data_IF_520727391140
#
_entry.id   IF_520727391140
#
_cell.length_a   1.000
_cell.length_b   1.000
_cell.length_c   1.000
_cell.angle_alpha   90.00
_cell.angle_beta   90.00
_cell.angle_gamma   90.00
#
_symmetry.space_group_name_H-M   'P 1'
#
loop_
_entity.id
_entity.type
_entity.pdbx_description
1 polymer ?
#
# COMPACT_ATOMS: atom_id res chain seq x y z
N UNK A 1 -15.83 33.40 23.69
CA UNK A 1 -14.94 31.84 23.48
C UNK A 1 -13.74 32.40 22.25
N UNK A 2 -12.85 33.11 22.86
CA UNK A 2 -11.80 32.95 21.81
C UNK A 2 -11.50 32.16 20.65
N UNK A 3 -11.13 32.67 19.62
CA UNK A 3 -10.86 32.29 18.45
C UNK A 3 -9.48 31.20 18.53
N UNK A 4 -9.41 29.94 18.91
CA UNK A 4 -8.45 29.33 19.62
C UNK A 4 -7.51 28.39 18.34
N UNK A 5 -6.08 29.10 17.57
CA UNK A 5 -5.95 29.02 16.49
C UNK A 5 -5.56 27.32 16.39
N UNK A 6 -4.60 27.21 17.73
CA UNK A 6 -4.78 25.56 16.96
C UNK A 6 -5.65 24.56 17.26
N UNK A 7 -6.62 24.87 17.82
CA UNK A 7 -7.40 23.75 17.94
C UNK A 7 -8.70 23.59 16.69
N UNK A 8 -8.63 25.42 15.67
CA UNK A 8 -9.04 25.30 14.64
C UNK A 8 -8.37 24.72 13.72
N UNK A 9 -6.86 25.02 13.50
CA UNK A 9 -5.66 23.97 12.95
C UNK A 9 -5.78 22.52 12.87
N UNK A 10 -5.86 21.82 14.16
CA UNK A 10 -6.16 20.40 14.46
C UNK A 10 -7.64 20.15 13.81
N UNK A 11 -8.42 20.57 13.96
CA UNK A 11 -9.86 20.22 13.47
C UNK A 11 -9.92 20.20 12.17
N UNK A 12 -9.59 21.18 11.82
CA UNK A 12 -9.68 21.26 10.14
C UNK A 12 -8.38 19.81 8.93
N UNK A 13 -7.30 19.88 10.14
CA UNK A 13 -6.76 19.09 9.77
C UNK A 13 -7.12 17.07 10.07
N UNK A 14 -7.20 17.18 11.24
CA UNK A 14 -8.15 15.93 11.09
C UNK A 14 -9.45 16.13 10.40
N UNK A 15 -10.12 16.66 9.91
CA UNK A 15 -11.49 16.26 9.30
C UNK A 15 -10.92 15.97 8.14
N UNK A 16 -10.41 16.66 7.22
CA UNK A 16 -9.52 16.22 5.79
C UNK A 16 -8.53 15.19 5.70
N UNK A 17 -7.91 15.00 6.83
CA UNK A 17 -7.65 13.26 6.99
C UNK A 17 -8.11 11.87 7.32
N UNK A 18 -9.49 12.19 8.14
CA UNK A 18 -10.05 11.28 8.57
C UNK A 18 -11.15 11.08 7.12
N UNK A 19 -11.61 12.40 6.73
CA UNK A 19 -11.99 12.03 5.15
C UNK A 19 -12.00 10.93 3.99
N UNK A 20 -10.13 11.42 3.64
CA UNK A 20 -9.58 10.63 3.11
C UNK A 20 -9.37 9.12 3.64
N UNK A 21 -9.38 8.95 4.42
CA UNK A 21 -9.23 7.52 5.08
C UNK A 21 -10.41 6.95 5.23
N UNK A 22 -11.46 7.39 4.89
CA UNK A 22 -12.86 6.82 5.11
C UNK A 22 -13.16 6.62 3.60
N UNK A 23 -12.75 7.51 2.17
CA UNK A 23 -12.75 6.89 0.98
C UNK A 23 -11.58 5.73 0.65
N UNK A 24 -11.30 5.57 1.31
CA UNK A 24 -9.56 4.45 1.32
C UNK A 24 -10.28 3.12 1.17
N UNK A 25 -11.37 3.04 2.35
CA UNK A 25 -12.23 2.31 3.50
C UNK A 25 -13.03 1.92 2.46
N UNK A 26 -14.22 2.75 1.94
CA UNK A 26 -14.67 2.52 0.78
C UNK A 26 -14.50 1.94 -0.60
N UNK A 27 -13.47 2.29 -1.27
CA UNK A 27 -12.43 1.36 -2.25
C UNK A 27 -12.14 0.38 -1.40
N UNK A 28 -11.71 0.07 -0.61
CA UNK A 28 -11.31 -1.48 -0.24
C UNK A 28 -12.68 -2.36 -0.62
N UNK A 29 -13.53 -1.93 0.63
CA UNK A 29 -15.11 -2.22 0.68
C UNK A 29 -15.80 -2.76 -0.18
N UNK A 30 -15.25 -1.57 -1.84
CA UNK A 30 -15.99 -2.02 -3.03
C UNK A 30 -15.60 -3.11 -3.70
N UNK A 31 -13.84 -3.42 -3.56
CA UNK A 31 -12.89 -4.49 -4.29
C UNK A 31 -13.41 -5.44 -3.49
N UNK A 32 -13.73 -5.54 -2.17
CA UNK A 32 -13.59 -6.97 -1.53
C UNK A 32 -15.34 -6.94 -1.47
N UNK A 33 -16.05 -5.98 -2.17
CA UNK A 33 -17.49 -6.74 -2.66
C UNK A 33 -17.82 -7.40 -4.11
N UNK A 34 -16.45 -7.55 -5.00
CA UNK A 34 -16.53 -7.51 -6.19
C UNK A 34 -15.85 -9.21 -5.69
N UNK A 35 -15.42 -9.35 -5.25
CA UNK A 35 -14.41 -10.44 -5.02
C UNK A 35 -15.39 -11.37 -3.49
N UNK A 36 -16.33 -10.98 -3.24
CA UNK A 36 -17.12 -11.80 -2.54
C UNK A 36 -17.71 -13.31 -2.67
N UNK A 37 -17.35 -13.49 -3.95
CA UNK A 37 -17.79 -14.77 -4.28
C UNK A 37 -16.46 -16.04 -4.28
N UNK A 38 -15.31 -15.41 -4.05
CA UNK A 38 -13.99 -16.07 -3.75
C UNK A 38 -13.81 -16.18 -2.26
N UNK A 39 -14.34 -15.22 -1.54
CA UNK A 39 -14.24 -15.36 -0.13
C UNK A 39 -14.28 -16.78 0.72
N UNK A 40 -15.79 -17.06 0.22
CA UNK A 40 -16.13 -18.80 0.81
C UNK A 40 -15.46 -19.71 0.22
N UNK A 41 -14.79 -19.43 -0.79
CA UNK A 41 -14.36 -20.68 -1.49
C UNK A 41 -12.97 -20.49 -0.61
N UNK A 42 -12.14 -19.48 -0.31
CA UNK A 42 -10.58 -19.69 0.48
C UNK A 42 -10.63 -19.85 1.45
N UNK A 43 -11.91 -19.23 2.36
CA UNK A 43 -12.06 -20.05 3.53
C UNK A 43 -12.76 -21.47 4.22
N UNK A 44 -13.44 -21.45 3.22
CA UNK A 44 -14.11 -22.42 3.33
C UNK A 44 -13.68 -24.36 3.54
N UNK A 45 -14.39 -25.21 3.66
CA UNK A 45 -13.41 -26.89 3.38
C UNK A 45 -14.09 -27.21 1.71
N UNK A 46 -13.16 -28.06 1.32
CA UNK A 46 -13.20 -28.28 0.00
C UNK A 46 -14.83 -29.27 0.33
N UNK A 47 -15.48 -29.36 -0.81
CA UNK A 47 -16.55 -30.03 -0.59
C UNK A 47 -15.68 -31.35 -1.23
N UNK A 48 -16.63 -33.01 -1.28
CA UNK A 48 -15.85 -33.74 -1.76
C UNK A 48 -16.43 -34.32 -2.86
N UNK A 49 -16.43 -34.46 -3.98
CA UNK A 49 -16.48 -35.18 -5.32
C UNK A 49 -16.14 -36.32 -5.51
N UNK A 50 -17.17 -37.13 -5.60
CA UNK A 50 -16.86 -38.41 -6.06
C UNK A 50 -17.61 -39.22 -7.04
N UNK A 51 -18.87 -38.27 -7.31
CA UNK A 51 -19.49 -38.75 -8.61
C UNK A 51 -19.95 -38.00 -9.54
N UNK A 52 -20.49 -38.31 -10.74
CA UNK A 52 -20.49 -37.32 -11.90
C UNK A 52 -21.71 -36.04 -11.46
N UNK A 53 -22.44 -36.73 -11.17
CA UNK A 53 -23.57 -35.47 -10.46
C UNK A 53 -23.19 -34.90 -9.55
N UNK A 54 -22.11 -34.82 -8.80
CA UNK A 54 -21.63 -33.67 -7.50
C UNK A 54 -20.81 -33.33 -8.46
N UNK A 55 -20.45 -33.47 -9.51
CA UNK A 55 -19.06 -32.66 -10.72
C UNK A 55 -20.23 -31.69 -11.88
N UNK A 56 -21.28 -32.19 -12.12
CA UNK A 56 -22.09 -31.34 -12.67
C UNK A 56 -22.85 -30.28 -12.10
N UNK A 57 -22.99 -30.54 -10.53
CA UNK A 57 -23.76 -29.45 -9.72
C UNK A 57 -22.88 -28.25 -9.59
N UNK A 58 -21.04 -29.41 -9.42
CA UNK A 58 -20.24 -28.05 -8.74
C UNK A 58 -20.00 -27.46 -10.47
N UNK A 59 -20.21 -28.00 -11.78
CA UNK A 59 -20.06 -27.07 -12.40
C UNK A 59 -20.90 -26.08 -13.37
N UNK A 60 -22.04 -26.20 -13.03
CA UNK A 60 -23.51 -25.37 -12.50
C UNK A 60 -23.38 -24.44 -11.72
N UNK A 61 -22.98 -24.42 -10.19
CA UNK A 61 -23.18 -23.95 -9.29
C UNK A 61 -21.73 -22.69 -9.51
N UNK A 62 -20.86 -22.66 -9.96
CA UNK A 62 -19.38 -22.08 -9.74
C UNK A 62 -18.85 -21.57 -8.67
N UNK A 63 -19.47 -21.98 -7.67
CA UNK A 63 -18.87 -21.44 -6.37
C UNK A 63 -18.29 -22.97 -5.95
N UNK A 64 -17.05 -22.38 -5.41
CA UNK A 64 -16.05 -23.18 -4.52
C UNK A 64 -14.97 -24.07 -5.26
N UNK A 65 -14.57 -25.27 -4.37
CA UNK A 65 -13.43 -25.67 -4.27
C UNK A 65 -13.96 -27.29 -4.22
N UNK A 66 -12.93 -28.13 -4.52
CA UNK A 66 -13.24 -29.67 -4.35
C UNK A 66 -12.15 -30.54 -4.21
N UNK A 67 -12.61 -31.31 -3.38
CA UNK A 67 -11.70 -32.49 -3.24
C UNK A 67 -12.11 -33.33 -4.49
N UNK A 68 -11.54 -34.03 -5.48
CA UNK A 68 -11.67 -34.76 -6.51
C UNK A 68 -11.05 -35.90 -6.51
N UNK A 69 -11.48 -36.90 -6.54
CA UNK A 69 -10.99 -38.28 -5.93
C UNK A 69 -10.86 -38.92 -7.49
N UNK A 70 -9.90 -39.16 -7.99
CA UNK A 70 -9.93 -39.31 -9.27
C UNK A 70 -9.41 -41.55 -8.88
N UNK A 71 -9.87 -42.10 -9.82
CA UNK A 71 -9.86 -43.83 -10.21
C UNK A 71 -8.81 -44.02 -10.53
N UNK A 72 -8.65 -42.83 -12.03
CA UNK A 72 -7.58 -42.90 -12.78
C UNK A 72 -7.49 -41.87 -13.72
N UNK A 73 -5.76 -41.26 -13.77
CA UNK A 73 -5.74 -40.64 -15.03
C UNK A 73 -4.46 -40.75 -15.67
N UNK A 74 -4.45 -40.62 -16.92
CA UNK A 74 -3.60 -40.48 -17.89
C UNK A 74 -2.95 -39.04 -18.28
N UNK A 75 -1.54 -38.83 -18.58
CA UNK A 75 -0.85 -37.26 -19.14
C UNK A 75 -1.76 -37.18 -20.81
N UNK A 76 -1.89 -36.28 -21.01
CA UNK A 76 -2.79 -36.00 -22.38
C UNK A 76 -1.82 -35.70 -23.28
N UNK A 77 0.07 -35.34 -22.63
CA UNK A 77 0.56 -35.08 -23.29
C UNK A 77 0.90 -33.06 -23.69
N UNK A 78 -0.50 -32.57 -23.88
CA UNK A 78 -0.72 -31.04 -23.70
C UNK A 78 -0.26 -30.95 -22.91
N UNK A 79 0.21 -29.26 -22.66
CA UNK A 79 0.45 -28.51 -21.65
C UNK A 79 0.64 -26.73 -22.02
N UNK A 80 -0.04 -26.52 -20.89
CA UNK A 80 -0.02 -24.60 -20.97
C UNK A 80 1.51 -23.94 -20.54
N UNK A 81 1.43 -23.26 -21.52
CA UNK A 81 2.85 -21.94 -21.71
C UNK A 81 2.57 -21.11 -21.05
N UNK A 82 3.38 -20.38 -20.42
CA UNK A 82 3.57 -18.75 -20.60
C UNK A 82 3.87 -17.68 -21.81
N UNK A 83 3.29 -17.30 -21.81
CA UNK A 83 3.61 -16.28 -22.94
C UNK A 83 4.87 -15.35 -23.05
N UNK A 84 6.18 -15.38 -23.22
CA UNK A 84 6.81 -14.94 -23.10
C UNK A 84 8.45 -15.37 -23.08
N UNK A 85 9.18 -15.56 -23.90
CA UNK A 85 10.93 -15.40 -23.97
C UNK A 85 11.54 -16.80 -24.33
N UNK A 86 10.47 -17.79 -22.97
CA UNK A 86 11.41 -19.12 -22.77
C UNK A 86 10.42 -20.39 -23.00
N UNK A 87 9.39 -19.79 -23.31
CA UNK A 87 8.08 -20.71 -23.26
C UNK A 87 7.88 -21.74 -21.86
N UNK A 88 8.17 -21.12 -21.31
CA UNK A 88 8.10 -22.03 -19.20
C UNK A 88 6.61 -22.41 -19.47
N UNK A 89 6.49 -24.14 -19.76
CA UNK A 89 5.57 -25.05 -18.89
C UNK A 89 5.01 -24.35 -17.35
N UNK A 90 3.74 -23.83 -17.53
CA UNK A 90 3.33 -24.01 -16.56
C UNK A 90 2.42 -24.42 -16.26
N UNK A 91 1.93 -25.44 -16.80
CA UNK A 91 0.43 -26.77 -16.23
C UNK A 91 0.25 -27.57 -17.00
N UNK A 92 0.77 -28.75 -17.13
CA UNK A 92 0.14 -29.63 -17.76
C UNK A 92 -1.26 -30.62 -17.84
N UNK A 93 -1.55 -30.91 -18.50
CA UNK A 93 -3.05 -31.36 -19.30
C UNK A 93 -2.91 -33.15 -18.56
N UNK A 94 -4.01 -33.59 -17.77
CA UNK A 94 -4.25 -34.79 -17.93
C UNK A 94 -5.47 -35.14 -18.31
N UNK A 95 -6.29 -36.29 -18.48
CA UNK A 95 -7.43 -36.45 -18.57
C UNK A 95 -7.37 -37.80 -17.16
N UNK A 96 -8.76 -37.33 -16.88
CA UNK A 96 -8.95 -38.22 -15.40
C UNK A 96 -10.16 -39.08 -15.55
N UNK A 97 -10.66 -40.16 -15.11
CA UNK A 97 -11.80 -41.14 -15.41
C UNK A 97 -12.68 -41.04 -13.85
N UNK A 98 -13.58 -40.64 -13.86
CA UNK A 98 -14.65 -40.55 -12.67
C UNK A 98 -15.95 -41.15 -13.16
N UNK A 99 -16.22 -42.61 -13.04
CA UNK A 99 -17.28 -43.45 -12.96
C UNK A 99 -17.22 -43.87 -14.32
N UNK A 100 -18.08 -43.30 -15.59
CA UNK A 100 -17.78 -44.00 -16.83
C UNK A 100 -17.41 -42.64 -17.77
N UNK A 101 -17.10 -41.28 -16.97
CA UNK A 101 -16.57 -39.93 -18.00
C UNK A 101 -14.97 -39.36 -17.47
N UNK A 102 -15.57 -39.21 -18.92
CA UNK A 102 -13.78 -38.37 -18.91
C UNK A 102 -13.49 -36.96 -18.18
N UNK A 103 -12.50 -36.66 -17.33
CA UNK A 103 -12.85 -35.01 -17.43
C UNK A 103 -11.10 -34.86 -17.49
N UNK A 104 -11.32 -33.33 -17.76
CA UNK A 104 -9.67 -32.59 -18.07
C UNK A 104 -9.70 -31.58 -17.18
N UNK A 105 -8.01 -32.27 -16.62
CA UNK A 105 -7.31 -31.39 -15.12
C UNK A 105 -6.08 -30.98 -15.68
N UNK A 106 -6.04 -29.90 -15.36
CA UNK A 106 -5.05 -28.96 -15.47
C UNK A 106 -4.24 -28.87 -14.00
N UNK A 107 -2.79 -29.53 -13.88
CA UNK A 107 -1.78 -29.96 -13.11
C UNK A 107 -1.14 -28.70 -13.39
N UNK A 108 -0.50 -27.88 -12.43
CA UNK A 108 1.28 -27.45 -12.06
C UNK A 108 2.22 -28.68 -12.45
N UNK A 109 2.98 -27.79 -13.41
CA UNK A 109 4.30 -28.60 -13.90
C UNK A 109 5.32 -29.10 -12.70
N UNK A 110 5.10 -28.46 -12.03
CA UNK A 110 5.61 -28.90 -10.31
C UNK A 110 5.54 -29.77 -9.81
N UNK A 111 3.91 -30.14 -9.77
CA UNK A 111 3.21 -31.28 -9.03
C UNK A 111 3.36 -32.52 -10.29
N UNK A 112 3.40 -32.27 -11.85
CA UNK A 112 3.37 -33.40 -12.43
C UNK A 112 4.95 -34.14 -12.69
N UNK A 113 5.58 -33.19 -12.18
CA UNK A 113 7.21 -33.97 -12.40
C UNK A 113 7.72 -34.89 -11.26
N UNK A 114 6.44 -35.23 -9.97
CA UNK A 114 6.75 -36.25 -9.26
C UNK A 114 5.98 -37.69 -9.35
N UNK A 115 5.07 -37.44 -10.42
CA UNK A 115 4.24 -38.45 -10.89
C UNK A 115 4.60 -39.70 -12.21
N UNK A 116 4.47 -40.20 -12.40
CA UNK A 116 4.48 -41.26 -13.46
C UNK A 116 3.42 -40.74 -14.53
N UNK A 117 3.72 -41.41 -15.75
CA UNK A 117 2.02 -40.90 -17.18
C UNK A 117 0.78 -41.55 -16.09
N UNK A 118 0.90 -42.63 -15.66
CA UNK A 118 -0.51 -42.82 -14.68
C UNK A 118 -0.75 -42.78 -13.47
N UNK A 119 -1.67 -42.49 -13.02
CA UNK A 119 -2.27 -42.45 -11.61
C UNK A 119 -3.18 -43.22 -11.30
N UNK A 120 -3.13 -44.12 -10.08
CA UNK A 120 -4.97 -44.50 -9.20
C UNK A 120 -4.62 -43.99 -8.11
N UNK A 121 -6.11 -43.56 -7.75
CA UNK A 121 -6.81 -43.45 -6.71
C UNK A 121 -5.89 -41.87 -6.00
N UNK A 122 -6.21 -40.91 -6.76
CA UNK A 122 -5.19 -39.46 -6.11
C UNK A 122 -6.67 -38.82 -5.77
N UNK A 123 -6.28 -38.16 -4.76
CA UNK A 123 -6.97 -36.83 -4.23
C UNK A 123 -6.60 -35.87 -4.62
N UNK A 124 -7.44 -34.87 -5.48
CA UNK A 124 -6.56 -33.07 -5.73
C UNK A 124 -7.94 -32.58 -5.38
N UNK A 125 -7.06 -31.05 -4.85
CA UNK A 125 -7.74 -29.98 -4.07
C UNK A 125 -8.11 -28.84 -5.77
N UNK A 126 -9.18 -29.19 -6.10
CA UNK A 126 -9.32 -28.63 -7.44
C UNK A 126 -10.22 -27.17 -7.82
N UNK A 127 -10.30 -26.53 -8.26
CA UNK A 127 -10.83 -25.07 -8.66
C UNK A 127 -11.48 -24.95 -10.19
N UNK A 128 -12.89 -24.90 -10.49
CA UNK A 128 -12.87 -24.64 -11.18
C UNK A 128 -12.36 -23.31 -12.33
N UNK A 129 -11.76 -24.06 -13.61
CA UNK A 129 -11.30 -23.50 -14.77
C UNK A 129 -12.14 -22.56 -15.14
N UNK A 130 -12.20 -21.16 -14.78
CA UNK A 130 -12.70 -20.08 -15.46
C UNK A 130 -12.63 -19.78 -17.00
N UNK A 131 -11.69 -20.30 -17.02
CA UNK A 131 -11.20 -20.03 -18.76
C UNK A 131 -11.48 -20.55 -19.89
N UNK A 132 -12.75 -21.26 -19.92
CA UNK A 132 -13.69 -21.52 -21.19
C UNK A 132 -14.59 -20.73 -21.82
N UNK A 133 -13.94 -19.30 -21.40
CA UNK A 133 -14.27 -18.26 -22.48
C UNK A 133 -13.35 -17.84 -23.35
N UNK A 134 -11.97 -18.33 -23.30
CA UNK A 134 -10.72 -17.63 -24.05
C UNK A 134 -11.01 -18.93 -25.36
N UNK A 135 -11.22 -18.39 -26.32
CA UNK A 135 -11.37 -19.41 -27.62
C UNK A 135 -9.75 -20.22 -28.03
N UNK A 136 -8.79 -19.86 -27.50
CA UNK A 136 -7.65 -21.05 -27.76
C UNK A 136 -7.72 -21.82 -26.80
N UNK A 137 -8.18 -21.76 -25.52
CA UNK A 137 -8.36 -22.84 -24.64
C UNK A 137 -9.93 -24.08 -24.95
N UNK A 138 -10.71 -23.12 -25.55
CA UNK A 138 -12.26 -23.87 -26.20
C UNK A 138 -11.57 -24.66 -27.25
N UNK A 139 -10.78 -23.95 -28.39
CA UNK A 139 -9.85 -25.22 -29.35
C UNK A 139 -8.84 -26.52 -29.08
N UNK A 140 -8.21 -25.70 -27.66
CA UNK A 140 -7.49 -27.10 -27.16
C UNK A 140 -8.19 -28.22 -26.37
N UNK A 141 -9.60 -28.21 -25.58
CA UNK A 141 -10.44 -28.96 -25.45
C UNK A 141 -10.83 -29.69 -26.79
N UNK A 142 -11.29 -29.55 -27.68
CA UNK A 142 -11.51 -29.63 -28.81
C UNK A 142 -10.52 -30.58 -29.36
N UNK A 143 -9.14 -30.21 -29.51
CA UNK A 143 -8.20 -31.06 -30.03
C UNK A 143 -7.87 -32.37 -29.57
N UNK A 144 -7.76 -32.18 -27.82
CA UNK A 144 -7.84 -33.42 -27.11
C UNK A 144 -8.81 -34.43 -27.20
N UNK A 145 -10.26 -33.53 -27.57
CA UNK A 145 -10.93 -34.97 -27.44
C UNK A 145 -11.09 -35.53 -29.29
N UNK A 146 -10.16 -34.95 -29.91
CA UNK A 146 -10.17 -35.21 -31.46
C UNK A 146 -9.53 -36.72 -31.01
N UNK A 147 -8.54 -36.13 -30.53
CA UNK A 147 -7.00 -37.22 -30.43
C UNK A 147 -7.26 -38.72 -29.92
N UNK A 148 -8.43 -38.20 -28.80
CA UNK A 148 -8.72 -39.48 -28.05
C UNK A 148 -10.09 -40.36 -28.96
N UNK A 149 -10.57 -39.83 -30.08
CA UNK A 149 -11.74 -40.14 -30.93
C UNK A 149 -10.90 -41.00 -31.77
N UNK A 150 -10.00 -40.56 -32.23
CA UNK A 150 -8.99 -40.76 -33.44
C UNK A 150 -8.50 -42.13 -32.88
N UNK A 151 -7.23 -42.01 -31.63
CA UNK A 151 -6.93 -43.28 -31.16
C UNK A 151 -7.94 -44.74 -30.85
N UNK A 152 -8.86 -44.03 -30.54
CA UNK A 152 -9.95 -45.27 -29.93
C UNK A 152 -10.98 -45.54 -31.26
N UNK A 153 -10.46 -45.16 -32.29
CA UNK A 153 -11.35 -45.59 -33.82
C UNK A 153 -12.92 -45.06 -33.12
N UNK A 154 -13.30 -44.55 -32.46
CA UNK A 154 -14.73 -43.99 -32.04
C UNK A 154 -14.78 -42.62 -32.66
N UNK A 155 -16.37 -42.88 -32.70
CA UNK A 155 -16.94 -41.45 -33.20
C UNK A 155 -17.12 -40.26 -31.82
N UNK A 156 -16.60 -39.42 -32.86
CA UNK A 156 -16.15 -38.04 -31.71
C UNK A 156 -17.74 -37.43 -30.77
N UNK A 157 -18.76 -37.57 -31.88
CA UNK A 157 -19.92 -37.58 -30.91
C UNK A 157 -20.47 -38.64 -29.73
N UNK A 158 -19.74 -40.20 -29.63
CA UNK A 158 -19.51 -40.54 -28.25
C UNK A 158 -18.37 -40.34 -27.35
N UNK A 159 -17.84 -39.62 -27.68
CA UNK A 159 -16.36 -38.94 -26.98
C UNK A 159 -17.29 -37.73 -26.06
N UNK A 160 -17.78 -36.39 -27.22
CA UNK A 160 -18.47 -35.82 -26.50
C UNK A 160 -19.42 -36.20 -25.57
N UNK A 161 -20.64 -37.46 -25.70
CA UNK A 161 -21.06 -37.36 -24.67
C UNK A 161 -20.36 -38.21 -23.16
N UNK A 162 -18.98 -38.84 -23.43
CA UNK A 162 -18.86 -39.10 -22.52
C UNK A 162 -17.53 -38.36 -21.81
N UNK A 163 -17.60 -37.18 -22.14
CA UNK A 163 -16.63 -36.06 -21.88
C UNK A 163 -17.29 -35.12 -20.79
N UNK A 164 -16.71 -35.07 -19.08
CA UNK A 164 -17.66 -33.43 -18.49
C UNK A 164 -16.99 -32.37 -19.02
N UNK A 165 -17.06 -31.18 -19.83
CA UNK A 165 -16.79 -29.85 -20.62
C UNK A 165 -16.22 -28.99 -19.13
N UNK A 166 -15.27 -29.26 -18.37
CA UNK A 166 -14.92 -28.82 -17.17
C UNK A 166 -13.26 -29.17 -17.45
N UNK A 167 -12.76 -27.83 -17.44
CA UNK A 167 -11.33 -28.16 -16.69
C UNK A 167 -10.93 -27.53 -15.31
N UNK A 168 -10.00 -28.51 -14.41
CA UNK A 168 -10.23 -28.33 -12.96
C UNK A 168 -8.39 -27.96 -12.88
N UNK A 169 -8.34 -27.03 -11.94
CA UNK A 169 -6.65 -26.83 -11.29
C UNK A 169 -6.33 -26.82 -10.59
N UNK A 170 -5.11 -27.19 -10.03
CA UNK A 170 -5.25 -27.39 -8.78
C UNK A 170 -5.05 -26.25 -8.07
N UNK A 171 -5.30 -25.84 -7.28
CA UNK A 171 -5.36 -25.09 -5.82
C UNK A 171 -4.34 -24.26 -4.64
N UNK A 172 -3.95 -25.66 -4.42
CA UNK A 172 -3.12 -25.78 -3.03
C UNK A 172 -2.41 -24.21 -3.04
N UNK A 173 -1.22 -24.25 -4.13
CA UNK A 173 -0.81 -23.01 -3.47
C UNK A 173 -0.83 -21.99 -3.81
N UNK A 174 -1.86 -21.34 -4.83
CA UNK A 174 -2.60 -19.64 -4.99
C UNK A 174 -3.03 -19.85 -4.32
N UNK A 175 -3.77 -20.23 -3.00
CA UNK A 175 -4.84 -20.43 -2.18
C UNK A 175 -4.07 -19.86 -1.04
N UNK A 176 -2.81 -20.38 -0.25
CA UNK A 176 -1.76 -19.90 0.79
C UNK A 176 -1.54 -18.54 0.89
N UNK A 177 -1.18 -18.17 -0.48
CA UNK A 177 -0.79 -16.62 -0.75
C UNK A 177 -2.02 -16.00 -0.78
N UNK A 178 -3.41 -16.89 -1.66
CA UNK A 178 -4.61 -15.67 -1.60
C UNK A 178 -5.22 -15.36 -0.10
N UNK A 179 -4.87 -16.41 1.34
CA UNK A 179 -5.55 -16.33 2.62
C UNK A 179 -4.86 -15.39 3.10
N UNK A 180 -3.05 -15.43 2.93
CA UNK A 180 -2.59 -14.22 3.25
C UNK A 180 -2.87 -12.95 3.42
N UNK A 181 -3.07 -12.97 1.75
CA UNK A 181 -3.11 -11.54 1.13
C UNK A 181 -5.03 -11.16 1.52
N UNK A 182 -5.85 -11.82 2.05
CA UNK A 182 -7.33 -11.51 2.57
C UNK A 182 -7.24 -11.16 4.13
N UNK A 183 -6.28 -11.89 4.47
CA UNK A 183 -5.53 -11.04 6.12
C UNK A 183 -5.24 -10.52 6.04
N UNK A 184 -4.18 -10.12 5.30
CA UNK A 184 -3.39 -8.80 4.94
C UNK A 184 -4.33 -7.35 5.26
N UNK A 185 -4.71 -7.88 4.11
CA UNK A 185 -5.72 -6.78 3.97
C UNK A 185 -7.01 -6.38 5.58
N UNK A 186 -7.61 -7.61 6.09
CA UNK A 186 -8.15 -7.26 7.18
C UNK A 186 -7.83 -6.68 8.18
N UNK A 187 -6.47 -6.93 8.60
CA UNK A 187 -5.35 -6.48 9.38
C UNK A 187 -5.59 -4.72 9.00
N UNK A 188 -5.18 -4.72 7.97
CA UNK A 188 -5.04 -3.45 7.25
C UNK A 188 -6.18 -2.08 7.31
N UNK A 189 -7.77 -2.97 7.46
CA UNK A 189 -8.45 -2.73 7.59
C UNK A 189 -8.83 -2.20 8.95
N UNK A 190 -8.73 -3.29 9.65
CA UNK A 190 -8.26 -2.71 11.48
C UNK A 190 -7.99 -1.37 11.97
N UNK A 191 -6.80 -1.35 10.84
CA UNK A 191 -5.46 -0.65 11.37
C UNK A 191 -5.96 0.84 10.79
N UNK A 192 -6.73 0.77 9.92
CA UNK A 192 -7.34 2.20 8.92
C UNK A 192 -8.40 2.90 9.78
N UNK A 193 -9.11 1.65 10.44
CA UNK A 193 -10.49 2.30 11.75
C UNK A 193 -9.90 2.88 13.17
N UNK A 194 -8.29 2.02 13.43
CA UNK A 194 -7.97 2.35 14.92
C UNK A 194 -7.58 4.35 14.03
N UNK A 195 -6.97 4.55 12.79
CA UNK A 195 -6.12 5.55 12.32
C UNK A 195 -7.64 6.36 12.40
N UNK A 196 -8.43 6.10 11.73
CA UNK A 196 -9.84 6.98 11.66
C UNK A 196 -10.16 7.75 12.99
N UNK A 197 -10.25 6.54 14.34
CA UNK A 197 -10.75 7.17 15.65
C UNK A 197 -9.91 7.65 16.44
N UNK A 198 -8.50 7.82 15.73
CA UNK A 198 -7.76 8.98 16.37
C UNK A 198 -7.71 10.14 16.09
N UNK A 199 -8.74 10.46 14.43
CA UNK A 199 -9.07 11.73 14.09
C UNK A 199 -10.27 12.28 14.42
N UNK A 200 -11.01 11.21 15.13
CA UNK A 200 -12.17 11.72 15.62
C UNK A 200 -11.93 11.77 17.19
N UNK A 201 -11.09 11.59 17.49
CA UNK A 201 -11.05 11.57 19.47
C UNK A 201 -9.39 13.40 19.00
N UNK A 202 -9.09 13.56 17.96
CA UNK A 202 -8.49 15.04 17.85
C UNK A 202 -9.10 15.89 17.35
N UNK A 203 -10.14 15.36 16.90
CA UNK A 203 -11.66 16.70 16.77
C UNK A 203 -12.39 16.60 17.82
N UNK A 204 -12.75 16.29 18.68
CA UNK A 204 -13.64 16.35 20.11
C UNK A 204 -12.24 16.80 21.11
N UNK A 205 -10.99 16.32 21.46
CA UNK A 205 -10.28 16.60 22.26
C UNK A 205 -8.89 17.08 21.36
N UNK A 206 -8.62 18.24 20.76
CA UNK A 206 -7.68 18.48 20.18
C UNK A 206 -6.31 18.35 20.98
N UNK A 207 -6.34 18.41 22.54
CA UNK A 207 -5.07 18.15 23.22
C UNK A 207 -4.47 16.69 23.08
N UNK A 208 -5.45 16.11 23.18
CA UNK A 208 -4.87 14.72 22.99
C UNK A 208 -4.55 14.41 21.26
N UNK A 209 -4.03 15.38 20.42
CA UNK A 209 -3.28 15.20 19.42
C UNK A 209 -2.05 14.84 19.47
N UNK A 210 -1.66 14.57 18.14
CA UNK A 210 0.29 14.53 18.46
C UNK A 210 0.65 15.74 17.73
N UNK A 211 0.19 16.76 17.33
CA UNK A 211 0.41 18.31 17.00
C UNK A 211 0.81 18.82 19.08
N UNK A 212 -0.36 18.25 19.61
CA UNK A 212 -0.19 19.19 20.95
C UNK A 212 1.15 18.40 21.83
N UNK A 213 1.05 16.75 21.78
CA UNK A 213 2.28 16.09 22.10
C UNK A 213 3.45 16.72 21.74
N UNK A 214 3.92 17.07 20.43
CA UNK A 214 5.50 17.75 19.65
C UNK A 214 5.18 18.69 20.61
N UNK A 215 4.16 19.88 20.54
CA UNK A 215 4.29 21.23 21.12
C UNK A 215 4.73 21.15 22.43
N UNK A 216 4.01 20.72 23.29
CA UNK A 216 4.55 20.47 24.73
C UNK A 216 6.16 20.04 25.04
N UNK A 217 6.77 19.57 24.40
CA UNK A 217 8.28 19.53 24.26
C UNK A 217 8.62 20.77 24.71
N UNK A 218 8.27 21.86 24.21
CA UNK A 218 8.98 23.24 24.10
C UNK A 218 8.60 24.08 25.31
N UNK A 219 7.69 23.57 26.17
CA UNK A 219 7.48 23.99 27.66
C UNK A 219 5.71 24.07 27.62
N UNK A 220 5.43 25.18 28.31
CA UNK A 220 3.66 25.15 29.25
C UNK A 220 3.03 25.08 28.19
N UNK A 221 2.22 24.17 28.23
CA UNK A 221 1.03 24.35 26.76
C UNK A 221 -0.09 25.45 26.98
N UNK A 222 -0.31 26.04 27.94
CA UNK A 222 -0.98 27.07 27.92
C UNK A 222 -0.74 28.56 27.67
N UNK A 223 0.76 28.51 28.22
CA UNK A 223 1.47 29.80 27.82
C UNK A 223 2.13 29.95 25.88
N UNK A 224 2.08 28.79 25.37
CA UNK A 224 2.70 28.50 24.09
C UNK A 224 1.08 29.00 23.19
N UNK A 225 0.16 28.34 23.79
CA UNK A 225 -1.08 27.90 22.89
C UNK A 225 -1.66 29.61 22.93
N UNK A 226 -1.47 30.76 24.09
CA UNK A 226 -1.89 31.92 24.19
C UNK A 226 -1.04 33.01 23.87
N UNK A 227 0.62 32.69 23.58
CA UNK A 227 1.30 33.02 22.89
C UNK A 227 1.39 32.97 21.08
N UNK A 228 1.22 31.98 20.99
CA UNK A 228 0.72 31.22 18.88
C UNK A 228 -0.43 32.61 18.74
N UNK A 229 -1.93 32.37 20.18
CA UNK A 229 -2.72 33.19 19.63
C UNK A 229 -2.72 34.43 19.18
N UNK A 230 -1.95 35.13 20.01
CA UNK A 230 -1.72 36.07 20.01
C UNK A 230 -1.11 36.85 18.57
N UNK A 231 0.25 35.85 18.70
CA UNK A 231 1.27 36.57 17.12
C UNK A 231 0.76 36.11 15.48
N UNK A 232 -0.42 34.96 16.05
CA UNK A 232 -0.86 34.83 14.64
C UNK A 232 -1.56 35.70 13.97
N UNK A 233 -2.13 37.24 14.48
CA UNK A 233 -2.92 37.80 13.92
C UNK A 233 -1.84 38.96 13.26
N UNK A 234 -0.74 39.23 13.54
CA UNK A 234 0.40 39.78 13.46
C UNK A 234 2.06 39.49 12.95
N UNK A 235 1.94 38.47 11.77
CA UNK A 235 2.17 37.62 11.15
C UNK A 235 3.30 38.27 10.52
N UNK A 236 5.06 38.15 10.89
CA UNK A 236 6.09 38.83 9.79
C UNK A 236 6.62 38.26 8.24
N UNK A 237 5.71 36.66 7.75
CA UNK A 237 5.89 36.05 6.88
C UNK A 237 4.33 35.16 6.85
N UNK A 238 3.88 35.39 5.85
CA UNK A 238 2.82 34.57 5.60
C UNK A 238 2.67 34.17 3.82
N UNK A 239 2.15 32.78 3.89
CA UNK A 239 2.02 32.23 2.55
C UNK A 239 1.07 30.81 2.92
N UNK A 240 0.39 30.35 1.67
CA UNK A 240 -0.47 29.55 1.98
C UNK A 240 0.03 28.18 2.97
N UNK A 241 1.19 27.97 3.05
CA UNK A 241 1.81 26.80 3.70
C UNK A 241 2.77 27.57 5.03
N UNK A 242 3.42 28.45 4.77
CA UNK A 242 4.26 29.03 6.05
C UNK A 242 3.86 30.40 6.64
N UNK A 243 3.84 29.85 8.22
CA UNK A 243 3.59 31.65 8.54
C UNK A 243 4.94 31.69 9.68
N UNK A 244 5.62 32.48 9.77
CA UNK A 244 6.46 33.20 10.44
C UNK A 244 5.68 34.07 11.38
N UNK A 245 5.86 33.90 12.51
CA UNK A 245 5.53 34.73 13.70
C UNK A 245 6.89 35.37 14.59
N UNK A 246 6.80 36.44 15.08
CA UNK A 246 7.90 36.70 16.30
C UNK A 246 8.68 35.80 16.33
N UNK A 247 7.84 34.74 17.65
CA UNK A 247 8.45 33.46 18.60
C UNK A 247 8.73 32.16 17.57
N UNK A 248 7.00 32.21 16.60
CA UNK A 248 6.93 30.64 15.77
C UNK A 248 7.23 30.75 14.57
N UNK A 249 7.77 29.32 13.98
CA UNK A 249 7.43 28.84 12.54
C UNK A 249 6.14 27.97 12.62
N UNK A 250 5.68 28.48 11.51
CA UNK A 250 4.15 27.41 11.29
C UNK A 250 3.99 27.02 10.20
N UNK A 251 4.24 25.76 10.13
CA UNK A 251 4.09 25.09 8.88
C UNK A 251 3.36 24.01 8.59
N UNK A 252 1.94 24.83 7.29
CA UNK A 252 0.56 24.37 7.47
C UNK A 252 0.14 23.08 6.06
N UNK A 253 0.05 21.90 6.40
CA UNK A 253 -0.29 21.24 5.29
C UNK A 253 -1.53 21.10 4.99
N UNK A 254 -2.21 20.47 4.28
CA UNK A 254 -3.94 19.90 4.51
C UNK A 254 -4.16 18.52 5.40
N UNK A 255 -2.65 17.78 5.84
CA UNK A 255 -3.28 16.68 6.10
C UNK A 255 -2.34 17.08 7.71
N UNK A 256 -1.58 18.30 7.91
CA UNK A 256 -0.82 18.30 9.15
C UNK A 256 -0.26 20.23 9.51
N UNK A 257 -0.87 20.38 10.87
CA UNK A 257 0.32 21.38 11.30
C UNK A 257 1.39 21.19 11.72
N UNK A 258 2.32 21.97 12.15
CA UNK A 258 3.59 21.81 12.71
C UNK A 258 4.24 23.44 13.46
N UNK A 259 4.47 23.33 14.18
CA UNK A 259 4.54 24.71 15.35
C UNK A 259 6.29 24.46 15.61
N UNK A 260 7.43 25.67 15.57
CA UNK A 260 8.30 25.41 15.75
C UNK A 260 9.08 26.30 16.38
N UNK A 261 9.63 26.55 18.00
CA UNK A 261 9.73 27.81 18.73
C UNK A 261 11.39 28.25 17.53
N UNK A 262 11.25 29.59 17.16
CA UNK A 262 12.32 30.83 16.67
C UNK A 262 13.62 30.24 17.81
N UNK A 263 13.28 30.40 19.21
CA UNK A 263 13.86 30.30 19.84
C UNK A 263 15.07 29.12 20.43
N UNK A 264 14.43 27.84 19.18
CA UNK A 264 14.55 26.48 19.64
C UNK A 264 15.95 26.19 17.78
N UNK A 265 15.70 27.53 17.26
CA UNK A 265 16.49 26.88 15.70
C UNK A 265 18.02 26.67 16.25
N UNK A 266 18.61 25.40 15.23
CA UNK A 266 19.62 25.30 15.93
C UNK A 266 20.88 25.17 14.36
N UNK A 267 20.03 25.07 13.26
CA UNK A 267 20.83 25.22 12.17
C UNK A 267 19.73 25.02 11.24
N UNK A 268 19.71 26.52 10.01
CA UNK A 268 18.66 26.85 8.67
C UNK A 268 19.69 26.64 7.24
N UNK A 269 18.80 26.12 6.60
CA UNK A 269 19.58 26.00 5.07
C UNK A 269 18.64 26.20 4.14
N UNK A 270 18.89 26.42 2.97
CA UNK A 270 18.09 26.41 1.80
C UNK A 270 18.55 25.40 1.07
N UNK A 271 17.45 24.35 0.36
CA UNK A 271 17.63 23.35 -0.59
C UNK A 271 16.38 23.50 -1.75
N UNK A 272 17.43 22.88 -2.97
CA UNK A 272 17.30 22.86 -3.83
C UNK A 272 16.79 21.51 -4.56
N UNK A 273 15.62 21.53 -4.78
CA UNK A 273 15.39 19.67 -5.11
C UNK A 273 15.05 19.62 -6.78
N UNK A 274 15.70 19.05 -7.38
CA UNK A 274 15.51 19.09 -8.88
C UNK A 274 15.03 17.80 -9.27
N UNK A 275 13.63 17.74 -10.07
CA UNK A 275 12.63 16.64 -10.13
C UNK A 275 13.02 16.01 -11.34
N UNK A 276 12.97 14.69 -11.70
CA UNK A 276 13.14 13.89 -12.85
C UNK A 276 12.14 13.48 -12.98
N UNK A 277 11.60 13.06 -14.65
CA UNK A 277 10.62 11.84 -15.22
C UNK A 277 11.37 10.89 -16.38
N UNK A 278 11.60 9.80 -15.90
CA UNK A 278 12.38 9.59 -17.29
C UNK A 278 13.79 9.93 -17.89
N UNK A 279 14.77 10.33 -16.34
CA UNK A 279 15.50 10.87 -16.76
C UNK A 279 15.43 12.15 -16.99
N UNK A 280 14.52 12.89 -17.76
CA UNK A 280 14.19 14.38 -18.38
C UNK A 280 13.91 15.42 -16.66
N UNK A 281 14.01 16.12 -16.56
CA UNK A 281 14.22 17.08 -15.44
C UNK A 281 12.68 17.98 -15.84
N UNK A 282 12.36 17.50 -14.83
CA UNK A 282 10.77 18.49 -14.90
C UNK A 282 10.49 19.30 -14.04
N UNK A 283 11.23 19.47 -13.31
CA UNK A 283 11.17 21.19 -12.54
C UNK A 283 12.03 21.37 -11.25
N UNK A 284 12.24 22.07 -10.19
CA UNK A 284 12.85 22.38 -9.47
C UNK A 284 11.65 22.96 -8.32
N UNK A 285 12.05 22.67 -7.11
CA UNK A 285 11.50 23.24 -6.29
C UNK A 285 12.71 23.48 -5.24
N UNK A 286 11.94 24.50 -4.34
CA UNK A 286 12.73 25.00 -3.25
C UNK A 286 12.31 24.84 -1.96
N UNK A 287 12.94 24.73 -1.04
CA UNK A 287 12.45 24.20 0.67
C UNK A 287 13.61 25.01 1.68
N UNK A 288 13.34 25.72 3.02
CA UNK A 288 14.00 25.54 3.44
C UNK A 288 14.11 24.62 4.71
N UNK A 289 15.14 24.48 4.79
CA UNK A 289 15.27 23.07 6.05
C UNK A 289 15.23 23.71 7.49
N UNK A 290 15.03 23.82 8.82
CA UNK A 290 14.99 24.02 10.21
C UNK A 290 15.49 22.93 11.05
N UNK A 291 15.96 23.12 11.87
CA UNK A 291 16.70 21.86 12.66
C UNK A 291 16.02 22.79 14.16
N UNK A 292 15.70 22.23 14.92
CA UNK A 292 15.63 22.34 16.16
C UNK A 292 16.57 21.82 17.20
N UNK A 293 17.03 22.11 18.72
CA UNK A 293 17.35 21.63 19.76
C UNK A 293 16.98 20.39 20.19
N UNK A 294 15.51 20.35 19.69
CA UNK A 294 14.53 18.75 20.29
C UNK A 294 15.09 17.81 19.12
N UNK A 295 15.80 18.00 18.17
CA UNK A 295 16.44 16.84 17.41
C UNK A 295 14.95 17.13 15.93
N UNK A 296 14.21 18.05 16.48
CA UNK A 296 13.11 18.00 15.39
C UNK A 296 13.36 18.94 13.84
N UNK A 297 12.76 18.34 12.79
CA UNK A 297 13.42 19.08 11.55
C UNK A 297 11.80 19.19 10.85
N UNK A 298 12.16 20.61 10.28
CA UNK A 298 10.82 21.19 9.56
C UNK A 298 11.52 21.60 8.36
N UNK A 299 10.85 20.69 6.71
CA UNK A 299 10.95 21.07 5.64
C UNK A 299 10.24 22.41 5.35
N UNK A 300 9.98 23.67 5.18
CA UNK A 300 9.38 24.51 4.93
C UNK A 300 9.47 24.53 3.30
N UNK A 301 8.59 23.85 2.46
CA UNK A 301 8.65 23.94 1.53
C UNK A 301 7.58 25.13 0.57
N UNK A 302 8.29 26.10 0.17
CA UNK A 302 8.38 27.35 -0.05
C UNK A 302 7.58 27.90 -1.75
N UNK A 303 7.88 26.21 -2.90
CA UNK A 303 7.08 26.22 -3.82
C UNK A 303 7.87 25.59 -5.00
N UNK A 304 7.50 26.12 -6.22
CA UNK A 304 8.30 25.75 -7.64
C UNK A 304 8.98 27.04 -8.25
N UNK A 305 9.75 26.24 -9.80
CA UNK A 305 10.16 27.30 -10.03
C UNK A 305 10.79 28.44 -9.66
N UNK A 306 10.27 29.49 -9.92
CA UNK A 306 11.08 31.06 -9.49
C UNK A 306 10.68 31.47 -7.94
N UNK A 307 10.63 30.64 -6.93
CA UNK A 307 10.40 30.88 -5.63
C UNK A 307 11.72 30.94 -5.08
N UNK A 308 12.65 30.88 -5.92
CA UNK A 308 14.10 30.69 -5.27
C UNK A 308 13.95 31.67 -4.23
N UNK A 309 13.75 33.11 -4.99
CA UNK A 309 14.04 34.61 -3.62
C UNK A 309 12.91 34.81 -2.63
N UNK A 310 12.01 33.78 -2.58
CA UNK A 310 11.08 33.60 -1.45
C UNK A 310 11.53 32.30 -0.38
N UNK A 311 12.38 31.44 -0.77
CA UNK A 311 13.31 30.32 0.25
C UNK A 311 14.32 31.40 1.13
N UNK A 312 15.44 32.25 -0.08
CA UNK A 312 16.36 33.36 0.71
C UNK A 312 15.74 34.16 1.11
N UNK A 313 14.40 34.89 1.42
CA UNK A 313 14.30 36.25 2.48
C UNK A 313 13.88 35.35 3.44
N UNK A 314 12.99 34.01 3.44
CA UNK A 314 13.00 33.36 4.75
C UNK A 314 13.80 32.66 5.55
N UNK A 315 15.00 32.62 4.84
CA UNK A 315 16.42 32.48 5.76
C UNK A 315 17.18 33.38 6.05
N UNK A 316 17.15 34.42 5.67
CA UNK A 316 17.37 36.20 6.15
C UNK A 316 16.32 36.77 6.83
N UNK A 317 15.04 36.36 7.16
CA UNK A 317 14.17 36.54 8.38
C UNK A 317 14.73 35.75 9.19
N UNK A 318 14.94 34.64 9.22
CA UNK A 318 15.16 33.74 10.58
C UNK A 318 16.60 34.00 11.01
N UNK A 319 17.55 34.06 9.99
CA UNK A 319 18.93 34.99 10.59
C UNK A 319 18.75 36.31 11.53
N UNK A 320 17.83 37.33 11.09
CA UNK A 320 17.71 38.36 11.76
C UNK A 320 17.01 37.72 13.21
N UNK A 321 16.16 37.17 13.63
CA UNK A 321 15.41 36.23 14.61
C UNK A 321 16.36 35.39 15.62
N UNK A 322 16.86 34.56 14.77
CA UNK A 322 18.11 33.48 15.27
C UNK A 322 19.29 33.78 15.58
N UNK A 323 19.85 34.61 15.38
CA UNK A 323 21.38 34.96 14.64
C UNK A 323 22.12 34.54 15.85
N UNK A 324 21.71 33.35 16.54
CA UNK A 324 22.76 32.26 17.31
C UNK A 324 22.80 30.97 16.25
N UNK A 325 21.87 30.88 15.43
CA UNK A 325 21.62 29.51 14.30
C UNK A 325 22.94 29.62 13.45
N UNK A 326 22.69 28.31 13.29
CA UNK A 326 24.18 27.87 12.28
C UNK A 326 22.97 28.19 10.55
N UNK A 327 23.53 29.34 9.77
CA UNK A 327 23.44 29.29 8.54
C UNK A 327 24.01 28.72 7.20
N UNK A 328 23.42 28.11 6.21
CA UNK A 328 24.38 27.78 5.31
C UNK A 328 24.33 26.06 5.34
N UNK A 329 24.23 25.55 4.01
CA UNK A 329 25.02 23.79 4.16
C UNK A 329 25.87 23.74 4.09
N UNK A 330 26.94 22.79 5.10
CA UNK A 330 28.08 22.17 4.14
C UNK A 330 27.94 20.49 4.85
N UNK A 331 29.04 20.08 3.50
CA UNK A 331 28.68 18.02 4.16
C UNK A 331 29.17 18.12 5.30
N UNK A 332 30.13 18.78 6.00
CA UNK A 332 30.68 18.82 7.46
C UNK A 332 29.77 18.86 8.45
N UNK A 333 28.81 19.88 8.30
CA UNK A 333 27.86 20.35 9.12
C UNK A 333 26.83 19.48 9.63
N UNK A 334 26.36 18.75 7.97
CA UNK A 334 25.70 17.50 7.82
C UNK A 334 25.51 16.07 8.53
N UNK A 335 27.60 15.80 8.27
CA UNK A 335 27.85 14.89 8.74
C UNK A 335 27.55 14.53 10.08
N UNK A 336 28.66 16.25 10.78
CA UNK A 336 28.30 16.08 12.10
C UNK A 336 26.98 16.26 12.68
N UNK A 337 26.07 16.41 12.20
CA UNK A 337 24.77 16.88 12.54
C UNK A 337 24.17 14.91 12.70
N UNK A 338 24.50 14.40 11.81
CA UNK A 338 24.03 13.15 11.79
C UNK A 338 24.70 12.44 12.65
N UNK A 339 25.70 12.67 12.66
CA UNK A 339 26.89 11.71 13.55
C UNK A 339 27.24 11.80 15.38
N UNK A 340 26.97 13.37 15.51
CA UNK A 340 26.69 13.86 16.60
C UNK A 340 25.57 15.11 16.94
N UNK A 341 24.34 15.25 16.81
CA UNK A 341 23.59 16.21 16.80
C UNK A 341 23.53 17.00 18.33
N UNK A 342 24.15 16.02 19.31
CA UNK A 342 24.35 17.03 21.03
C UNK A 342 25.52 18.49 20.62
N UNK A 343 26.30 18.07 19.98
CA UNK A 343 27.41 18.27 19.76
C UNK A 343 27.18 20.29 19.21
N UNK A 344 26.34 20.46 18.47
CA UNK A 344 26.35 21.30 17.26
C UNK A 344 25.17 22.10 18.13
N UNK A 345 24.59 21.00 18.82
CA UNK A 345 23.31 21.81 19.36
C UNK A 345 23.62 22.48 21.06
N UNK A 346 24.85 21.98 21.21
CA UNK A 346 25.68 22.71 22.30
C UNK A 346 26.31 23.95 22.28
N UNK A 347 26.96 23.77 21.17
CA UNK A 347 27.70 24.58 20.29
C UNK A 347 26.65 26.38 20.15
N UNK A 348 26.12 25.99 19.63
CA UNK A 348 24.54 26.96 19.22
C UNK A 348 23.82 27.40 20.60
N UNK A 349 23.77 26.57 21.60
CA UNK A 349 23.66 27.08 22.66
C UNK A 349 24.46 28.06 23.51
N UNK A 350 25.81 28.11 23.18
CA UNK A 350 26.98 28.53 23.49
C UNK A 350 26.86 30.26 23.08
N UNK A 351 26.64 30.43 21.64
CA UNK A 351 26.64 31.39 21.19
C UNK A 351 25.39 32.18 21.36
N UNK A 352 24.16 31.48 21.97
CA UNK A 352 22.97 32.21 22.12
C UNK A 352 23.10 32.35 23.71
N UNK A 353 23.42 32.01 24.52
CA UNK A 353 23.74 32.58 25.80
C UNK A 353 24.91 33.84 25.92
N UNK A 354 25.98 34.15 24.80
CA UNK A 354 27.15 35.10 24.52
C UNK A 354 26.40 36.21 24.14
N UNK A 355 24.97 35.77 23.00
CA UNK A 355 24.24 36.87 22.34
C UNK A 355 22.83 37.53 23.36
N UNK A 356 22.83 36.37 24.57
CA UNK A 356 22.03 37.42 25.42
C UNK A 356 22.55 38.01 26.63
N UNK A 357 23.67 38.45 26.80
CA UNK A 357 24.74 39.27 27.07
C UNK A 357 24.90 40.39 27.22
#
# INVERSE_FOLDING_TARGET
MENNFIKKAIRKTSIISGLVLILIISIIRLALFESKGKIPSIFGKPEEINTVEELEEYNETGKGYATLNIEYMADSGYYIAKDGGKGAITENIYIAIIEDKFVTLALPAKVSSKNPNEMENVSFVVEKFDGLENASEVQLLGEIKKEIAEGLGVPIQDINNGFIDVMLKDSKTDRVLEKIFYIGIFIGLIYLIILVIKRVIAITNYRSSKVIKRLSKYGNMDYMENQINQEINYPEYVSKRITITNNWIIDKTPFSIRFMPIGNLVWVYNVRTKHYQNGIRTGTSFSVMCYSDKNEKFSLNVGWKKDEEKAISIVELLSQKAPWAIYGYSDEIKKNFKKNPQKIIEEVRNIKMENSL
#
